data_IF_385952945878
#
_entry.id   IF_385952945878
#
_cell.length_a   1.000
_cell.length_b   1.000
_cell.length_c   1.000
_cell.angle_alpha   90.00
_cell.angle_beta   90.00
_cell.angle_gamma   90.00
#
_symmetry.space_group_name_H-M   'P 1'
#
loop_
_entity.id
_entity.type
_entity.pdbx_description
1 polymer ?
#
# COMPACT_ATOMS: atom_id res chain seq x y z
N UNK A 1 -11.71 -1.57 -14.76
CA UNK A 1 -12.13 0.04 -14.57
C UNK A 1 -12.59 -0.34 -13.37
N UNK A 2 -13.66 -0.59 -13.25
CA UNK A 2 -14.70 -0.89 -12.47
C UNK A 2 -14.42 -0.99 -11.08
N UNK A 3 -13.93 -2.02 -11.22
CA UNK A 3 -13.14 -2.01 -9.47
C UNK A 3 -12.91 -1.01 -8.81
N UNK A 4 -11.89 -0.69 -9.46
CA UNK A 4 -10.87 0.27 -8.72
C UNK A 4 -11.31 1.30 -7.95
N UNK A 5 -12.42 1.95 -9.14
CA UNK A 5 -13.41 3.13 -8.86
C UNK A 5 -14.02 2.36 -7.41
N UNK A 6 -15.01 0.81 -7.70
CA UNK A 6 -15.49 0.38 -6.52
C UNK A 6 -14.40 0.65 -5.06
N UNK A 7 -13.42 0.05 -4.90
CA UNK A 7 -12.21 0.46 -3.65
C UNK A 7 -12.07 2.05 -3.05
N UNK A 8 -11.59 2.36 -4.31
CA UNK A 8 -11.25 4.66 -4.29
C UNK A 8 -12.17 4.78 -3.50
N UNK A 9 -13.99 4.05 -3.64
CA UNK A 9 -15.10 4.90 -2.97
C UNK A 9 -14.92 4.28 -1.70
N UNK A 10 -14.92 3.34 -1.64
CA UNK A 10 -14.71 2.29 -0.28
C UNK A 10 -13.90 2.67 0.78
N UNK A 11 -12.69 2.74 0.37
CA UNK A 11 -11.79 3.03 1.19
C UNK A 11 -11.65 4.28 2.23
N UNK A 12 -12.30 5.45 1.94
CA UNK A 12 -12.11 6.36 2.91
C UNK A 12 -13.22 6.14 3.68
N UNK A 13 -14.19 5.20 3.99
CA UNK A 13 -15.24 4.83 4.72
C UNK A 13 -14.91 3.27 5.42
N UNK A 14 -13.92 3.31 5.68
CA UNK A 14 -12.84 2.14 6.35
C UNK A 14 -13.05 2.13 7.81
N UNK A 15 -13.86 2.78 8.86
CA UNK A 15 -14.23 2.88 10.12
C UNK A 15 -14.19 2.19 11.12
N UNK A 16 -14.58 0.81 10.73
CA UNK A 16 -15.27 -0.34 11.36
C UNK A 16 -14.57 -2.01 10.95
N UNK A 17 -14.64 -2.41 11.46
CA UNK A 17 -14.60 -4.27 11.14
C UNK A 17 -15.49 -4.05 9.92
N UNK A 18 -16.52 -4.33 9.85
CA UNK A 18 -17.73 -3.90 9.35
C UNK A 18 -16.95 -3.54 7.90
N UNK A 19 -16.56 -2.35 7.46
CA UNK A 19 -16.03 -1.96 6.43
C UNK A 19 -15.14 -2.93 6.00
N UNK A 20 -13.98 -3.37 6.34
CA UNK A 20 -13.14 -3.87 5.92
C UNK A 20 -13.30 -5.93 5.59
N UNK A 21 -14.56 -6.26 6.15
CA UNK A 21 -15.27 -7.40 5.67
C UNK A 21 -15.92 -6.59 4.02
N UNK A 22 -16.82 -5.86 4.06
CA UNK A 22 -17.70 -4.94 2.39
C UNK A 22 -15.95 -5.02 1.80
N UNK A 23 -15.01 -4.81 1.79
CA UNK A 23 -13.64 -4.67 0.91
C UNK A 23 -13.76 -5.71 0.48
N UNK A 24 -13.50 -6.85 1.60
CA UNK A 24 -13.23 -8.29 0.54
C UNK A 24 -14.63 -8.31 -0.10
N UNK A 25 -15.82 -8.45 0.28
CA UNK A 25 -17.22 -8.81 -0.53
C UNK A 25 -16.40 -8.05 -2.26
N UNK A 26 -16.42 -6.90 -1.98
CA UNK A 26 -16.09 -6.00 -3.30
C UNK A 26 -15.11 -6.47 -3.85
N UNK A 27 -13.97 -7.08 -3.62
CA UNK A 27 -12.79 -7.84 -4.03
C UNK A 27 -13.55 -9.08 -4.58
N UNK A 28 -14.55 -9.39 -4.76
CA UNK A 28 -15.30 -10.38 -5.33
C UNK A 28 -14.79 -11.98 -4.42
N UNK A 29 -14.86 -11.90 -3.17
CA UNK A 29 -14.81 -12.90 -2.23
C UNK A 29 -16.06 -12.93 -1.64
N UNK A 30 -16.36 -14.10 -2.06
CA UNK A 30 -17.69 -14.84 -1.06
C UNK A 30 -18.13 -15.53 -0.16
N UNK A 31 -18.75 -15.15 1.00
CA UNK A 31 -18.29 -15.86 2.42
C UNK A 31 -17.47 -15.29 3.24
N UNK A 32 -17.61 -13.97 3.33
CA UNK A 32 -17.02 -13.28 4.20
C UNK A 32 -17.71 -14.04 5.75
N UNK A 33 -17.09 -14.06 7.11
CA UNK A 33 -17.49 -14.11 8.07
C UNK A 33 -18.45 -13.21 8.82
N UNK A 34 -19.18 -13.29 9.99
CA UNK A 34 -19.42 -12.79 10.89
C UNK A 34 -18.77 -11.39 11.03
N UNK A 35 -18.71 -10.43 11.31
CA UNK A 35 -18.02 -9.19 11.57
C UNK A 35 -18.44 -8.95 12.91
N UNK A 36 -19.40 -9.01 13.25
CA UNK A 36 -19.96 -9.50 15.26
C UNK A 36 -19.39 -10.56 15.81
N UNK A 37 -18.53 -11.31 14.98
CA UNK A 37 -17.79 -12.18 16.18
C UNK A 37 -15.94 -12.28 16.20
N UNK A 38 -15.92 -11.82 17.52
CA UNK A 38 -14.33 -11.82 17.95
C UNK A 38 -13.69 -13.07 18.27
N UNK A 39 -12.48 -13.22 17.77
CA UNK A 39 -11.71 -14.57 17.99
C UNK A 39 -10.97 -14.37 19.16
N UNK A 40 -11.17 -15.91 19.90
CA UNK A 40 -10.45 -15.91 21.40
C UNK A 40 -9.04 -15.29 21.39
N UNK A 41 -8.36 -14.89 22.25
CA UNK A 41 -7.11 -14.01 22.10
C UNK A 41 -6.17 -15.84 22.42
N UNK A 42 -7.14 -16.32 22.97
CA UNK A 42 -5.67 -18.13 23.94
C UNK A 42 -5.84 -18.77 22.76
N UNK A 43 -7.02 -18.61 21.98
CA UNK A 43 -7.20 -19.60 20.37
C UNK A 43 -5.42 -18.80 19.32
N UNK A 44 -5.05 -18.43 20.14
CA UNK A 44 -3.46 -18.32 19.08
C UNK A 44 -2.25 -18.05 19.78
N UNK A 45 -2.17 -18.92 20.55
CA UNK A 45 -0.79 -18.94 21.77
C UNK A 45 0.02 -17.52 21.98
N UNK A 46 -1.02 -16.74 22.12
CA UNK A 46 -0.40 -15.13 22.13
C UNK A 46 0.78 -15.37 23.41
N UNK A 47 1.93 -14.50 23.51
CA UNK A 47 2.61 -14.11 24.28
C UNK A 47 1.82 -12.76 25.04
N UNK A 48 2.01 -12.99 26.23
CA UNK A 48 1.14 -12.27 27.74
C UNK A 48 1.25 -10.59 26.78
N UNK A 49 2.45 -9.67 26.66
CA UNK A 49 2.83 -8.59 25.75
C UNK A 49 1.86 -8.31 24.30
N UNK A 50 1.52 -9.79 24.17
CA UNK A 50 1.17 -9.59 22.52
C UNK A 50 -0.51 -9.28 23.03
N UNK A 51 -0.87 -10.03 23.73
CA UNK A 51 -2.16 -10.09 24.36
C UNK A 51 -2.76 -8.63 25.08
N UNK A 52 -1.42 -8.25 25.76
CA UNK A 52 -2.00 -6.70 26.64
C UNK A 52 -1.91 -5.29 25.44
N UNK A 53 -1.27 -6.14 24.05
CA UNK A 53 -1.30 -5.01 23.30
C UNK A 53 -2.50 -5.20 22.20
N UNK A 54 -3.78 -6.37 21.83
CA UNK A 54 -4.28 -6.45 20.73
C UNK A 54 -5.80 -6.47 21.35
N UNK A 55 -6.10 -5.89 21.10
CA UNK A 55 -7.88 -5.00 21.57
C UNK A 55 -8.89 -6.67 21.19
N UNK A 56 -8.94 -6.92 19.68
CA UNK A 56 -9.67 -7.79 19.40
C UNK A 56 -8.83 -7.98 17.64
N UNK A 57 -9.49 -9.72 17.60
CA UNK A 57 -8.91 -10.42 16.37
C UNK A 57 -10.24 -11.05 15.75
N UNK A 58 -10.32 -10.55 14.22
CA UNK A 58 -11.59 -11.00 13.23
C UNK A 58 -11.03 -11.71 12.21
N UNK A 59 -12.03 -12.83 11.94
CA UNK A 59 -11.60 -13.65 10.82
C UNK A 59 -12.45 -12.98 9.44
N UNK A 60 -11.66 -12.49 8.58
CA UNK A 60 -12.82 -11.42 7.29
C UNK A 60 -12.99 -12.95 6.50
N UNK A 61 -12.08 -13.85 6.31
CA UNK A 61 -12.54 -14.66 5.95
C UNK A 61 -11.62 -15.73 5.67
N UNK A 62 -12.01 -17.25 5.19
CA UNK A 62 -11.01 -18.46 4.91
C UNK A 62 -11.00 -19.25 3.57
N UNK A 63 -10.55 -18.71 2.63
CA UNK A 63 -10.81 -19.34 1.02
C UNK A 63 -10.17 -20.65 1.00
N UNK A 64 -11.31 -21.31 0.16
CA UNK A 64 -10.99 -23.14 0.34
C UNK A 64 -10.76 -23.37 1.87
N UNK A 65 -10.80 -22.61 3.01
CA UNK A 65 -10.67 -23.14 4.56
C UNK A 65 -8.92 -23.22 4.59
N UNK A 66 -8.05 -23.00 3.64
CA UNK A 66 -6.60 -22.61 3.37
C UNK A 66 -5.71 -21.50 3.41
N UNK A 67 -6.34 -20.26 2.96
CA UNK A 67 -6.11 -19.24 3.45
C UNK A 67 -7.10 -18.41 4.01
N UNK A 68 -6.69 -17.88 5.30
CA UNK A 68 -7.31 -17.43 6.16
C UNK A 68 -7.11 -15.65 6.06
N UNK A 69 -7.85 -14.59 5.62
CA UNK A 69 -7.26 -13.27 6.05
C UNK A 69 -7.87 -12.91 7.81
N UNK A 70 -6.93 -12.31 8.71
CA UNK A 70 -7.31 -11.71 9.88
C UNK A 70 -7.39 -10.31 9.74
N UNK A 71 -8.45 -9.62 10.47
CA UNK A 71 -8.25 -7.96 11.02
C UNK A 71 -7.77 -8.30 12.64
N UNK A 72 -6.81 -7.52 12.64
CA UNK A 72 -6.16 -7.62 14.21
C UNK A 72 -6.64 -5.46 14.87
N UNK A 73 -7.01 -5.46 15.56
CA UNK A 73 -7.03 -4.26 16.38
C UNK A 73 -6.11 -4.47 17.36
N UNK A 74 -5.10 -3.47 17.17
CA UNK A 74 -4.24 -3.24 18.46
C UNK A 74 -4.22 -1.77 19.11
N UNK A 75 -3.36 -1.67 20.44
CA UNK A 75 -3.03 -0.20 20.79
C UNK A 75 -2.09 0.11 19.98
N UNK A 76 -1.05 -0.70 19.80
CA UNK A 76 0.16 0.18 18.77
C UNK A 76 0.53 -1.06 17.25
N UNK A 77 1.38 -0.18 16.49
CA UNK A 77 1.25 -0.70 15.49
C UNK A 77 2.79 -0.70 14.99
N UNK A 78 3.88 -0.38 16.16
CA UNK A 78 4.83 -0.29 16.26
C UNK A 78 5.70 -1.74 15.34
N UNK A 79 6.74 -1.91 14.75
CA UNK A 79 7.03 -2.01 13.66
C UNK A 79 8.34 -3.78 14.39
N UNK A 80 8.24 -3.87 16.00
CA UNK A 80 8.63 -4.98 16.99
C UNK A 80 7.42 -5.62 17.41
N UNK A 81 6.15 -4.89 17.76
CA UNK A 81 4.96 -5.65 17.67
C UNK A 81 4.41 -6.25 16.39
N UNK A 82 4.66 -5.86 15.41
CA UNK A 82 3.94 -5.67 13.95
C UNK A 82 4.30 -7.37 13.48
N UNK A 83 6.21 -7.05 14.14
CA UNK A 83 6.65 -8.54 13.34
C UNK A 83 6.61 -9.63 13.96
N UNK A 84 6.17 -9.42 15.72
CA UNK A 84 6.23 -10.54 16.67
C UNK A 84 4.70 -11.22 16.47
N UNK A 85 3.66 -10.17 16.63
CA UNK A 85 2.25 -10.74 16.36
C UNK A 85 2.28 -11.79 14.77
N UNK A 86 2.81 -11.07 13.77
CA UNK A 86 3.00 -11.35 11.95
C UNK A 86 3.36 -13.07 12.54
N UNK A 87 4.42 -12.88 12.75
CA UNK A 87 5.90 -14.18 13.40
C UNK A 87 4.66 -15.52 14.14
N UNK A 88 4.26 -14.72 15.08
CA UNK A 88 2.77 -16.04 15.84
C UNK A 88 1.68 -16.38 14.82
N UNK A 89 1.50 -15.66 14.07
CA UNK A 89 0.53 -16.15 13.32
C UNK A 89 0.88 -16.95 12.29
N UNK A 90 1.92 -16.38 11.63
CA UNK A 90 2.95 -17.08 10.81
C UNK A 90 3.29 -18.77 10.87
N UNK A 91 3.23 -19.17 12.28
CA UNK A 91 3.75 -20.24 13.19
C UNK A 91 2.57 -21.35 13.16
N UNK A 92 1.54 -20.68 13.07
CA UNK A 92 0.09 -21.29 12.99
C UNK A 92 -0.45 -21.18 12.01
N UNK A 93 -0.43 -20.59 10.94
CA UNK A 93 -1.23 -20.56 9.60
C UNK A 93 -0.27 -20.37 8.62
N UNK A 94 0.08 -21.77 8.16
CA UNK A 94 1.19 -21.60 6.48
C UNK A 94 1.11 -20.12 5.95
N UNK A 95 -0.13 -19.90 5.20
CA UNK A 95 -0.49 -19.18 4.50
C UNK A 95 -1.60 -18.38 4.86
N UNK A 96 -1.47 -17.03 5.21
CA UNK A 96 -2.63 -15.86 5.09
C UNK A 96 -2.43 -14.56 5.23
N UNK A 97 -3.35 -13.88 4.83
CA UNK A 97 -3.10 -12.15 5.00
C UNK A 97 -3.67 -11.82 6.24
N UNK A 98 -2.64 -10.35 6.97
CA UNK A 98 -3.15 -9.87 7.94
C UNK A 98 -3.58 -9.03 8.27
N UNK A 99 -4.30 -8.17 8.38
CA UNK A 99 -4.27 -6.41 8.52
C UNK A 99 -4.48 -5.87 9.81
N UNK A 100 -3.55 -5.28 10.32
CA UNK A 100 -3.41 -4.45 11.57
C UNK A 100 -3.90 -3.30 11.44
N UNK A 101 -4.83 -2.61 12.82
CA UNK A 101 -5.11 -1.37 12.38
C UNK A 101 -5.23 -1.09 14.41
N UNK A 102 -4.58 0.44 14.66
CA UNK A 102 -4.86 1.17 15.78
C UNK A 102 -6.07 1.42 15.92
N UNK A 103 -6.71 2.50 14.94
CA UNK A 103 -7.17 3.81 15.18
C UNK A 103 -8.31 3.51 13.76
N UNK A 104 -8.70 2.53 13.00
CA UNK A 104 -9.25 2.62 11.65
C UNK A 104 -9.09 3.58 10.41
N UNK A 105 -7.71 4.34 11.02
CA UNK A 105 -7.43 5.59 9.85
C UNK A 105 -6.43 4.69 9.16
N UNK A 106 -5.57 4.02 9.95
CA UNK A 106 -4.55 3.48 9.56
C UNK A 106 -4.46 2.00 9.39
N UNK A 107 -4.12 1.49 7.96
CA UNK A 107 -4.12 0.30 8.03
C UNK A 107 -2.66 -0.15 7.70
N UNK A 108 -2.32 -1.77 8.49
CA UNK A 108 -0.88 -2.30 7.63
C UNK A 108 -1.50 -3.96 7.12
N UNK A 109 -1.68 -4.16 6.13
CA UNK A 109 -1.51 -5.44 5.21
C UNK A 109 -0.32 -5.91 4.85
N UNK A 110 -0.14 -6.88 5.67
CA UNK A 110 0.81 -7.88 5.92
C UNK A 110 0.96 -8.70 5.74
N UNK A 111 1.83 -8.99 4.76
CA UNK A 111 1.92 -10.51 3.49
C UNK A 111 2.98 -11.39 4.32
N UNK A 112 3.08 -12.50 5.48
CA UNK A 112 4.08 -12.99 5.59
C UNK A 112 4.09 -14.37 4.78
N UNK A 113 5.72 -14.44 4.09
CA UNK A 113 6.35 -15.65 3.47
C UNK A 113 7.55 -16.33 3.80
N UNK A 114 7.53 -17.91 4.09
CA UNK A 114 8.40 -18.44 4.25
C UNK A 114 9.33 -18.80 3.39
N UNK A 115 10.92 -18.31 3.29
CA UNK A 115 11.72 -18.15 2.03
C UNK A 115 12.75 -19.39 2.62
N UNK A 116 13.59 -20.34 1.51
CA UNK A 116 14.21 -21.27 1.59
C UNK A 116 15.46 -20.19 2.17
N UNK A 117 16.50 -19.76 3.19
CA UNK A 117 17.63 -19.32 2.67
C UNK A 117 18.41 -20.31 2.41
N UNK A 118 18.84 -21.42 3.09
CA UNK A 118 19.93 -22.71 3.17
C UNK A 118 19.19 -24.09 3.18
N UNK A 119 19.76 -24.99 2.89
CA UNK A 119 18.78 -26.62 3.25
C UNK A 119 18.69 -26.57 4.58
N UNK A 120 16.88 -26.56 4.32
CA UNK A 120 16.95 -26.63 6.24
C UNK A 120 16.51 -25.75 6.61
N UNK A 121 16.82 -24.35 6.98
CA UNK A 121 16.71 -23.41 7.18
C UNK A 121 15.78 -22.27 6.15
N UNK A 122 14.39 -22.11 7.21
CA UNK A 122 13.42 -20.97 6.60
C UNK A 122 13.70 -19.89 7.36
N UNK A 123 13.59 -18.47 6.38
CA UNK A 123 13.27 -17.50 7.35
C UNK A 123 12.09 -16.77 7.23
N UNK A 124 11.51 -16.11 8.05
CA UNK A 124 9.89 -15.29 7.88
C UNK A 124 10.14 -14.07 7.06
N UNK A 125 9.98 -13.88 5.63
CA UNK A 125 10.33 -12.42 4.94
C UNK A 125 8.25 -11.77 5.35
N UNK A 126 8.42 -10.58 6.12
CA UNK A 126 7.04 -10.03 6.04
C UNK A 126 7.12 -9.09 4.90
N UNK A 127 6.18 -8.58 3.88
CA UNK A 127 5.80 -7.55 3.22
C UNK A 127 4.94 -6.73 3.54
N UNK A 128 4.43 -5.66 3.75
CA UNK A 128 4.15 -4.46 4.48
C UNK A 128 3.64 -3.68 3.47
N UNK A 129 1.94 -3.11 3.00
CA UNK A 129 1.54 -2.38 2.44
C UNK A 129 0.68 -1.53 4.06
N UNK A 130 1.27 -0.22 3.85
CA UNK A 130 0.73 0.91 4.54
C UNK A 130 -0.13 1.67 3.69
N UNK A 131 -1.42 1.43 4.63
CA UNK A 131 -2.65 2.63 3.89
C UNK A 131 -3.45 3.34 4.71
N UNK A 132 -3.73 4.54 4.24
CA UNK A 132 -3.90 5.74 5.47
C UNK A 132 -5.19 5.73 4.36
N UNK A 133 -6.72 5.92 4.98
CA UNK A 133 -8.05 6.05 4.22
C UNK A 133 -8.33 7.67 3.72
N UNK A 134 -7.47 7.95 4.31
CA UNK A 134 -7.84 9.55 4.18
C UNK A 134 -6.99 10.26 2.84
N UNK A 135 -5.30 9.57 3.13
CA UNK A 135 -4.15 9.65 2.18
C UNK A 135 -3.85 8.30 1.46
N UNK A 136 -4.88 7.85 0.50
CA UNK A 136 -3.85 6.23 -0.02
C UNK A 136 -3.19 7.13 -0.88
N UNK A 137 -2.06 6.42 -1.67
CA UNK A 137 -1.66 6.20 -2.69
C UNK A 137 -2.13 5.62 -3.66
N UNK A 138 -1.87 5.94 -4.85
CA UNK A 138 -2.37 5.10 -6.16
C UNK A 138 -2.36 3.31 -6.34
N UNK A 139 -1.01 3.76 -5.72
CA UNK A 139 -0.04 2.46 -5.88
C UNK A 139 -0.49 1.34 -4.99
N UNK A 140 -1.28 1.97 -3.52
CA UNK A 140 -1.98 1.45 -2.29
C UNK A 140 -3.09 1.08 -2.79
N UNK A 141 -3.94 1.70 -3.46
CA UNK A 141 -5.35 1.38 -3.82
C UNK A 141 -5.34 0.13 -5.31
N UNK A 142 -4.05 0.16 -5.77
CA UNK A 142 -3.51 -0.78 -7.12
C UNK A 142 -3.52 -2.02 -6.79
N UNK A 143 -2.45 -2.31 -5.52
CA UNK A 143 -1.83 -3.53 -4.82
C UNK A 143 -3.24 -4.35 -3.69
N UNK A 144 -4.09 -3.66 -3.37
CA UNK A 144 -5.47 -3.82 -3.00
C UNK A 144 -6.34 -4.45 -3.90
N UNK A 145 -6.66 -3.35 -4.97
CA UNK A 145 -7.41 -4.37 -5.92
C UNK A 145 -6.49 -5.64 -7.18
N UNK A 146 -5.82 -6.14 -6.80
CA UNK A 146 -4.47 -6.97 -6.94
C UNK A 146 -4.87 -7.88 -5.73
N UNK A 147 -5.20 -8.05 -5.06
CA UNK A 147 -6.18 -8.96 -4.52
C UNK A 147 -7.07 -9.32 -4.69
N UNK A 148 -8.02 -8.83 -5.59
CA UNK A 148 -9.06 -9.65 -5.94
C UNK A 148 -9.51 -10.55 -6.63
N UNK A 149 -10.56 -11.31 -6.73
CA UNK A 149 -10.58 -12.72 -6.61
C UNK A 149 -10.46 -13.15 -8.52
N UNK A 150 -11.47 -11.96 -8.97
CA UNK A 150 -11.42 -12.71 -10.54
C UNK A 150 -11.51 -13.36 -11.13
N UNK A 151 -10.82 -14.05 -11.68
CA UNK A 151 -10.80 -15.34 -12.49
C UNK A 151 -10.23 -16.52 -11.56
N UNK A 152 -10.03 -16.08 -10.68
CA UNK A 152 -9.10 -17.24 -9.23
C UNK A 152 -10.01 -17.98 -8.87
N UNK A 153 -9.78 -19.37 -9.09
CA UNK A 153 -10.99 -20.50 -8.66
C UNK A 153 -10.44 -21.07 -7.70
N UNK A 154 -8.94 -21.54 -7.65
CA UNK A 154 -8.42 -22.21 -6.81
C UNK A 154 -7.76 -21.48 -5.27
N UNK A 155 -7.38 -22.12 -4.42
CA UNK A 155 -6.81 -21.01 -3.61
C UNK A 155 -5.17 -21.04 -4.03
N UNK A 156 -4.63 -22.22 -4.49
CA UNK A 156 -2.68 -21.63 -5.28
C UNK A 156 -2.64 -20.64 -6.04
N UNK A 157 -4.46 -20.05 -6.96
CA UNK A 157 -4.43 -18.88 -7.67
C UNK A 157 -4.54 -17.77 -6.61
N UNK A 158 -5.43 -18.11 -5.57
CA UNK A 158 -5.52 -16.87 -4.65
C UNK A 158 -4.06 -16.75 -3.86
N UNK A 159 -3.44 -17.34 -3.79
CA UNK A 159 -1.95 -17.23 -3.11
C UNK A 159 -1.34 -16.82 -4.06
N UNK A 160 -1.26 -17.25 -4.70
CA UNK A 160 -0.28 -16.18 -6.03
C UNK A 160 -0.61 -15.00 -6.40
N UNK A 161 -1.78 -15.15 -6.57
CA UNK A 161 -2.55 -13.87 -6.69
C UNK A 161 -1.85 -12.21 -5.52
N UNK A 162 -2.08 -13.41 -4.29
CA UNK A 162 -1.71 -12.04 -3.22
C UNK A 162 -0.33 -11.98 -3.05
N UNK A 163 0.71 -12.91 -3.55
CA UNK A 163 1.76 -12.66 -4.05
C UNK A 163 2.28 -11.64 -4.71
N UNK A 164 1.84 -12.07 -6.03
CA UNK A 164 2.00 -10.76 -6.88
C UNK A 164 1.59 -9.65 -6.63
N UNK A 165 0.59 -9.52 -6.52
CA UNK A 165 -0.21 -7.94 -5.39
C UNK A 165 1.25 -7.46 -4.52
N UNK A 166 1.84 -8.18 -3.49
CA UNK A 166 2.59 -7.61 -2.85
C UNK A 166 4.13 -8.05 -3.50
N UNK A 167 4.53 -7.82 -4.06
CA UNK A 167 5.53 -7.98 -4.97
C UNK A 167 5.78 -6.42 -5.15
N UNK A 168 6.98 -6.03 -4.81
CA UNK A 168 7.82 -4.95 -4.41
C UNK A 168 8.52 -4.86 -5.90
N UNK A 169 8.78 -5.82 -6.56
CA UNK A 169 9.44 -6.47 -7.92
C UNK A 169 8.74 -5.55 -9.17
N UNK A 170 7.63 -5.75 -8.64
CA UNK A 170 6.28 -5.46 -9.69
C UNK A 170 5.65 -4.04 -10.10
N UNK A 171 5.74 -3.38 -8.53
CA UNK A 171 5.77 -1.89 -8.39
C UNK A 171 6.98 -1.04 -8.72
N UNK A 172 8.34 -1.74 -8.55
CA UNK A 172 9.87 -0.98 -8.92
C UNK A 172 9.86 -0.95 -10.97
N UNK A 173 9.49 -2.43 -11.16
CA UNK A 173 9.26 -2.28 -13.11
C UNK A 173 8.60 -1.64 -13.38
N UNK A 174 7.24 -1.48 -13.41
CA UNK A 174 6.33 -0.68 -13.23
C UNK A 174 6.17 0.99 -13.20
N UNK A 175 7.16 1.67 -12.21
CA UNK A 175 7.22 3.02 -11.73
C UNK A 175 8.43 2.66 -12.77
N UNK A 176 9.53 1.82 -13.01
CA UNK A 176 10.57 2.40 -13.75
C UNK A 176 10.04 2.21 -15.02
N UNK A 177 9.00 1.58 -15.83
CA UNK A 177 8.64 1.78 -16.98
C UNK A 177 7.93 3.15 -17.25
N UNK A 178 7.00 3.42 -16.06
CA UNK A 178 6.29 4.86 -16.57
C UNK A 178 7.65 5.97 -16.12
N UNK A 179 8.69 5.93 -15.15
CA UNK A 179 9.43 6.99 -15.03
C UNK A 179 10.23 7.40 -16.47
N UNK A 180 10.75 5.90 -17.16
CA UNK A 180 11.19 6.08 -18.63
C UNK A 180 10.45 6.64 -20.02
N UNK A 181 9.11 6.62 -19.34
CA UNK A 181 7.85 7.36 -20.40
C UNK A 181 7.88 8.81 -20.07
N UNK A 182 7.83 8.69 -19.30
CA UNK A 182 8.17 10.58 -18.49
C UNK A 182 9.51 11.08 -19.09
N UNK A 183 10.57 10.46 -18.96
CA UNK A 183 11.90 10.40 -19.29
C UNK A 183 11.99 11.04 -20.51
N UNK A 184 11.41 10.28 -21.59
CA UNK A 184 11.37 10.33 -23.18
C UNK A 184 10.45 11.47 -23.43
N UNK A 185 9.42 11.79 -22.92
CA UNK A 185 8.68 12.91 -22.93
C UNK A 185 8.89 14.12 -22.73
N UNK A 186 10.21 14.12 -21.78
CA UNK A 186 10.74 15.43 -21.44
C UNK A 186 11.78 15.70 -22.01
N UNK A 187 12.33 14.49 -22.91
CA UNK A 187 13.48 15.28 -23.53
C UNK A 187 13.15 15.48 -25.12
N UNK A 188 12.15 15.12 -25.47
CA UNK A 188 11.46 14.74 -26.67
C UNK A 188 10.50 16.47 -26.55
N UNK A 189 10.82 16.68 -25.27
CA UNK A 189 9.88 18.57 -25.31
C UNK A 189 11.22 19.49 -24.93
N UNK A 190 12.02 18.94 -24.72
CA UNK A 190 13.45 19.57 -24.76
C UNK A 190 14.23 19.23 -26.04
N UNK A 191 14.24 18.71 -26.56
CA UNK A 191 14.79 18.60 -28.32
C UNK A 191 13.69 19.75 -29.06
N UNK A 192 12.81 19.60 -29.02
CA UNK A 192 11.33 20.41 -29.75
C UNK A 192 12.01 21.84 -29.63
N UNK A 193 12.34 22.27 -28.27
CA UNK A 193 12.78 23.69 -27.90
C UNK A 193 14.60 23.83 -28.30
N UNK A 194 14.67 23.14 -29.61
CA UNK A 194 15.75 23.50 -30.25
C UNK A 194 17.37 23.45 -29.18
N UNK A 195 16.95 22.40 -27.92
CA UNK A 195 17.96 22.07 -27.32
C UNK A 195 18.94 20.78 -28.15
N UNK A 196 20.00 20.72 -28.02
CA UNK A 196 20.83 19.57 -28.51
C UNK A 196 20.33 18.52 -27.65
N UNK A 197 20.78 17.37 -28.19
CA UNK A 197 20.37 16.11 -28.09
C UNK A 197 20.59 15.07 -26.54
N UNK A 198 21.67 15.86 -26.54
CA UNK A 198 22.70 15.25 -25.16
C UNK A 198 22.30 16.22 -23.91
N UNK A 199 22.12 17.65 -23.95
CA UNK A 199 22.05 18.90 -23.15
C UNK A 199 20.32 18.70 -22.83
N UNK A 200 19.62 17.66 -23.40
CA UNK A 200 18.10 17.44 -23.66
C UNK A 200 17.99 16.30 -22.25
N UNK A 201 18.64 15.24 -23.22
CA UNK A 201 18.96 14.04 -21.75
C UNK A 201 19.37 14.03 -20.85
N UNK A 202 20.55 15.64 -20.42
CA UNK A 202 21.02 15.50 -19.33
C UNK A 202 19.95 16.12 -18.45
N UNK A 203 19.32 17.42 -19.27
CA UNK A 203 18.26 18.27 -18.84
C UNK A 203 17.19 17.32 -17.80
N UNK A 204 16.77 16.44 -18.83
CA UNK A 204 15.29 15.51 -18.04
C UNK A 204 15.98 14.30 -16.79
N UNK A 205 16.70 13.98 -16.89
CA UNK A 205 17.58 13.13 -16.38
C UNK A 205 18.00 14.20 -14.87
N UNK A 206 18.48 15.11 -14.62
CA UNK A 206 19.16 16.15 -13.57
C UNK A 206 17.23 16.20 -12.91
N UNK A 207 16.57 16.63 -13.87
CA UNK A 207 14.79 17.04 -13.08
C UNK A 207 14.46 16.31 -12.44
N UNK A 208 14.15 15.20 -13.70
CA UNK A 208 13.36 13.49 -12.74
C UNK A 208 14.58 13.42 -11.80
N UNK A 209 15.58 13.29 -11.48
CA UNK A 209 16.51 12.89 -9.73
C UNK A 209 16.07 13.85 -8.93
N UNK A 210 15.89 15.30 -9.49
CA UNK A 210 15.69 16.34 -8.63
C UNK A 210 14.02 15.85 -7.72
N UNK A 211 13.70 15.53 -8.91
CA UNK A 211 11.54 15.60 -7.94
C UNK A 211 12.03 13.89 -7.35
N UNK A 212 12.59 13.30 -8.01
CA UNK A 212 12.33 11.64 -6.95
C UNK A 212 13.62 12.13 -5.70
N UNK A 213 14.39 12.99 -5.80
CA UNK A 213 14.86 13.19 -4.38
C UNK A 213 13.63 14.18 -3.25
N UNK A 214 13.26 14.92 -4.17
CA UNK A 214 12.24 15.61 -3.07
C UNK A 214 10.96 15.11 -2.73
N UNK A 215 10.81 13.44 -3.26
CA UNK A 215 9.97 12.92 -3.08
C UNK A 215 10.64 12.01 -1.56
N UNK A 216 11.66 11.91 -1.92
CA UNK A 216 12.46 10.92 0.05
C UNK A 216 12.78 12.28 0.90
N UNK A 217 12.80 13.19 0.44
CA UNK A 217 13.01 13.99 1.67
C UNK A 217 11.30 14.35 2.28
N UNK A 218 10.11 14.60 1.56
CA UNK A 218 9.10 14.91 1.67
C UNK A 218 8.50 13.45 2.96
N UNK A 219 8.76 12.30 2.09
CA UNK A 219 8.60 10.96 3.22
C UNK A 219 9.41 11.06 4.58
N UNK A 220 10.06 11.99 4.91
CA UNK A 220 10.74 12.28 6.19
C UNK A 220 9.98 13.13 7.16
N UNK A 221 9.24 13.88 6.50
CA UNK A 221 7.99 15.71 6.62
C UNK A 221 9.39 16.99 7.03
N UNK A 222 10.00 16.63 6.03
CA UNK A 222 11.13 17.58 6.39
C UNK A 222 10.14 18.83 5.33
N UNK A 223 9.64 18.89 4.48
CA UNK A 223 8.61 19.52 3.54
C UNK A 223 7.51 20.03 3.89
N UNK A 224 7.39 21.00 4.76
CA UNK A 224 5.96 21.73 5.48
C UNK A 224 4.96 20.43 6.56
N UNK A 225 5.93 19.39 6.63
CA UNK A 225 5.18 18.22 7.71
C UNK A 225 4.15 17.69 6.44
N UNK A 226 4.55 17.68 5.44
CA UNK A 226 3.72 17.06 4.22
C UNK A 226 4.13 15.61 3.50
N UNK A 227 3.86 14.50 3.82
CA UNK A 227 4.36 13.28 3.10
C UNK A 227 4.37 13.38 1.67
N UNK A 228 3.19 14.28 1.21
CA UNK A 228 2.49 14.33 -0.55
C UNK A 228 3.18 15.82 -0.28
N UNK A 229 4.05 16.21 -0.04
CA UNK A 229 4.43 17.66 -0.50
C UNK A 229 4.05 18.00 -1.55
N UNK A 230 5.22 17.41 -3.05
CA UNK A 230 5.05 17.64 -4.28
C UNK A 230 3.37 17.73 -4.93
N UNK A 231 2.70 16.95 -4.11
CA UNK A 231 1.26 17.24 -4.90
C UNK A 231 0.18 18.22 -4.23
N UNK A 232 1.12 18.73 -2.43
CA UNK A 232 0.17 20.07 -2.30
C UNK A 232 1.24 21.02 -3.24
N UNK A 233 2.29 20.99 -3.24
CA UNK A 233 3.08 22.34 -4.34
C UNK A 233 2.03 22.40 -5.51
N UNK A 234 1.88 21.31 -6.08
CA UNK A 234 1.57 21.28 -7.54
C UNK A 234 -0.31 21.81 -7.55
N UNK A 235 -1.07 21.80 -5.91
CA UNK A 235 -2.21 21.73 -6.14
C UNK A 235 -2.03 23.53 -6.02
N UNK A 236 -1.90 23.63 -4.80
CA UNK A 236 -1.24 25.12 -4.60
C UNK A 236 -0.71 26.29 -5.60
N UNK A 237 0.09 25.74 -6.42
CA UNK A 237 0.23 26.24 -7.54
C UNK A 237 -0.62 26.88 -8.83
N UNK A 238 -1.54 25.34 -8.74
CA UNK A 238 -2.87 25.64 -9.56
C UNK A 238 -4.09 26.43 -8.83
N UNK A 239 -3.76 26.52 -7.65
CA UNK A 239 -4.83 27.76 -7.36
C UNK A 239 -4.22 29.24 -7.14
N UNK A 240 -2.93 29.33 -6.79
CA UNK A 240 -2.73 30.30 -7.25
C UNK A 240 -2.48 30.87 -8.41
N UNK A 241 -1.84 29.96 -9.42
CA UNK A 241 -2.33 30.72 -10.96
C UNK A 241 -4.01 31.04 -11.44
N UNK A 242 -5.24 30.27 -10.32
CA UNK A 242 -5.98 30.45 -11.13
C UNK A 242 -6.57 31.97 -10.28
N UNK A 243 -6.36 32.54 -9.28
CA UNK A 243 -6.33 33.57 -8.25
C UNK A 243 -5.90 35.11 -8.95
N UNK A 244 -4.43 34.32 -9.90
CA UNK A 244 -3.83 35.68 -10.99
C UNK A 244 -2.83 35.93 -9.82
N UNK A 245 -2.48 35.70 -9.07
CA UNK A 245 -1.35 35.92 -7.71
C UNK A 245 0.10 35.65 -8.25
N UNK A 246 0.15 34.70 -9.11
CA UNK A 246 1.40 34.25 -10.08
C UNK A 246 1.62 34.12 -11.26
N UNK A 247 2.36 34.87 -11.60
CA UNK A 247 2.91 34.63 -13.03
C UNK A 247 2.58 33.14 -14.13
N UNK A 248 1.69 33.06 -14.84
CA UNK A 248 1.30 31.77 -15.30
C UNK A 248 2.75 30.92 -16.16
N UNK A 249 2.66 30.11 -15.92
CA UNK A 249 4.45 29.03 -15.59
C UNK A 249 5.27 29.62 -15.05
N UNK A 250 5.10 30.41 -14.23
CA UNK A 250 6.09 30.67 -12.53
C UNK A 250 5.78 30.38 -11.68
N UNK A 251 6.77 29.64 -10.77
CA UNK A 251 6.99 28.91 -9.33
C UNK A 251 7.19 30.51 -8.41
N UNK A 252 7.50 31.60 -9.11
CA UNK A 252 7.54 32.66 -8.30
C UNK A 252 6.86 33.82 -7.79
N UNK A 253 6.58 34.26 -6.69
CA UNK A 253 5.69 34.92 -6.28
C UNK A 253 6.64 36.48 -6.96
N UNK A 254 5.31 37.48 -7.54
CA UNK A 254 6.15 38.83 -8.07
C UNK A 254 6.38 39.57 -7.02
#
# INVERSE_FOLDING_TARGET
>A
MELRSSIQDLIPFMDSPENVYQLFEALGYQGTLDPSYRRKLHEFTLARDLQEEIKAIYTILSFDGKLPVFLVESKTATPSFLRKATQTFADKYHRLLLIYTTDYRNYQFVFPEYQLIEAGKHKLKITRLSLDRESSYHTDLETIANLALRDRETWHDVWRGWKEAFSVRRVTLEFFKDYQSVFSKLRDLAEGQKIGRKEAHEFALQLLNRIMFIYFIAKKRWLNDDPKFMKWFWNRYKEETKRGDVEANSFYQK
#
